data_IF_017726757586
#
_entry.id   IF_017726757586
#
_cell.length_a   1.000
_cell.length_b   1.000
_cell.length_c   1.000
_cell.angle_alpha   90.00
_cell.angle_beta   90.00
_cell.angle_gamma   90.00
#
_symmetry.space_group_name_H-M   'P 1'
#
loop_
_entity.id
_entity.type
_entity.pdbx_description
1 polymer ?
#
# COMPACT_ATOMS: atom_id res chain seq x y z
N UNK A 1 -16.90 -26.37 -18.83
CA UNK A 1 -17.08 -24.97 -19.78
C UNK A 1 -17.31 -24.01 -18.83
N UNK A 2 -18.60 -23.44 -18.60
CA UNK A 2 -19.46 -22.67 -18.17
C UNK A 2 -18.98 -21.58 -16.41
N UNK A 3 -18.02 -22.94 -15.67
CA UNK A 3 -17.95 -22.31 -14.31
C UNK A 3 -16.30 -21.63 -14.43
N UNK A 4 -15.37 -22.20 -15.51
CA UNK A 4 -14.19 -21.98 -15.40
C UNK A 4 -13.52 -20.74 -16.53
N UNK A 5 -14.74 -20.00 -17.46
CA UNK A 5 -14.76 -18.99 -17.73
C UNK A 5 -15.31 -18.08 -16.94
N UNK A 6 -16.14 -18.44 -15.90
CA UNK A 6 -16.76 -17.52 -15.00
C UNK A 6 -15.59 -17.42 -14.20
N UNK A 7 -14.59 -18.04 -13.45
CA UNK A 7 -13.71 -17.37 -12.90
C UNK A 7 -12.86 -17.33 -13.43
N UNK A 8 -12.11 -17.22 -14.53
CA UNK A 8 -11.38 -16.14 -15.62
C UNK A 8 -11.72 -14.89 -15.43
N UNK A 9 -13.30 -14.85 -15.89
CA UNK A 9 -14.01 -13.33 -15.75
C UNK A 9 -13.70 -12.93 -14.51
N UNK A 10 -13.69 -13.39 -13.55
CA UNK A 10 -13.68 -13.00 -12.01
C UNK A 10 -12.44 -12.31 -11.43
N UNK A 11 -11.26 -13.40 -12.02
CA UNK A 11 -10.01 -12.98 -11.75
C UNK A 11 -9.35 -12.04 -12.66
N UNK A 12 -9.56 -11.62 -13.69
CA UNK A 12 -9.39 -10.77 -14.53
C UNK A 12 -10.29 -9.39 -13.98
N UNK A 13 -11.34 -9.28 -13.52
CA UNK A 13 -12.20 -7.79 -13.32
C UNK A 13 -11.74 -7.83 -11.90
N UNK A 14 -11.15 -8.94 -10.72
CA UNK A 14 -10.42 -8.21 -9.99
C UNK A 14 -8.67 -7.82 -10.14
N UNK A 15 -8.27 -8.41 -10.91
CA UNK A 15 -6.75 -7.61 -11.34
C UNK A 15 -6.65 -6.12 -11.45
N UNK A 16 -7.90 -6.06 -12.54
CA UNK A 16 -8.55 -4.96 -13.06
C UNK A 16 -8.91 -3.95 -11.94
N UNK A 17 -9.49 -4.20 -10.72
CA UNK A 17 -10.24 -3.51 -9.76
C UNK A 17 -8.45 -3.19 -8.71
N UNK A 18 -7.15 -3.97 -8.76
CA UNK A 18 -6.58 -3.35 -7.76
C UNK A 18 -5.78 -2.86 -8.67
N UNK A 19 -5.39 -3.03 -9.78
CA UNK A 19 -4.67 -1.82 -11.08
C UNK A 19 -5.43 -0.50 -10.56
N UNK A 20 -6.16 -0.46 -10.68
CA UNK A 20 -7.04 0.65 -10.77
C UNK A 20 -7.14 1.92 -9.33
N UNK A 21 -7.25 0.92 -8.31
CA UNK A 21 -7.20 1.38 -7.32
C UNK A 21 -5.70 1.61 -6.13
N UNK A 22 -4.84 0.84 -7.13
CA UNK A 22 -2.96 1.17 -6.63
C UNK A 22 -2.62 2.81 -7.03
N UNK A 23 -3.84 3.13 -7.78
CA UNK A 23 -2.63 4.55 -7.91
C UNK A 23 -3.57 5.53 -6.74
N UNK A 24 -5.18 5.22 -6.56
CA UNK A 24 -5.57 5.78 -5.57
C UNK A 24 -5.26 5.88 -4.47
N UNK A 25 -4.26 4.70 -4.09
CA UNK A 25 -3.62 4.27 -3.01
C UNK A 25 -2.64 5.04 -2.72
N UNK A 26 -1.75 5.38 -4.07
CA UNK A 26 0.12 5.89 -3.66
C UNK A 26 -0.43 7.64 -3.74
N UNK A 27 -1.61 8.22 -4.52
CA UNK A 27 -1.78 9.30 -4.59
C UNK A 27 -2.68 9.70 -3.16
N UNK A 28 -3.50 8.88 -2.29
CA UNK A 28 -3.77 9.36 -1.27
C UNK A 28 -2.84 9.69 0.19
N UNK A 29 -1.83 8.16 -0.07
CA UNK A 29 -0.48 8.35 1.11
C UNK A 29 0.00 9.39 0.74
N UNK A 30 0.13 9.75 -0.42
CA UNK A 30 1.31 10.98 -0.87
C UNK A 30 0.33 12.25 -0.56
N UNK A 31 -0.46 12.31 -0.72
CA UNK A 31 -1.65 13.72 0.36
C UNK A 31 -1.13 13.62 1.04
N UNK A 32 -1.75 12.54 1.83
CA UNK A 32 -1.70 11.96 3.98
C UNK A 32 -0.58 13.23 4.23
N UNK A 33 0.26 12.27 3.79
CA UNK A 33 1.96 12.84 3.70
C UNK A 33 2.15 14.08 3.65
N UNK A 34 1.57 14.66 2.79
CA UNK A 34 1.93 16.22 2.20
C UNK A 34 1.32 17.00 2.81
N UNK A 35 0.40 16.70 3.36
CA UNK A 35 -0.38 17.37 4.21
C UNK A 35 -0.13 18.22 5.46
N UNK A 36 0.71 16.71 5.86
CA UNK A 36 1.56 17.55 7.39
C UNK A 36 2.74 18.42 7.31
N UNK A 37 3.00 18.94 6.08
CA UNK A 37 3.89 19.96 5.74
C UNK A 37 3.10 21.49 5.47
N UNK A 38 2.31 20.93 4.26
CA UNK A 38 1.22 21.86 3.61
C UNK A 38 0.28 22.56 4.89
N UNK A 39 -0.43 21.85 5.65
CA UNK A 39 -1.33 22.68 6.66
C UNK A 39 -0.66 23.47 7.74
N UNK A 40 0.30 23.09 8.08
CA UNK A 40 1.72 23.82 9.17
C UNK A 40 1.63 23.05 9.97
N UNK A 41 0.95 21.63 10.43
CA UNK A 41 1.17 20.45 11.23
C UNK A 41 2.33 20.72 11.93
N UNK A 42 3.38 20.52 11.14
CA UNK A 42 4.98 20.43 11.58
C UNK A 42 5.43 21.66 11.95
N UNK A 43 5.30 22.38 11.77
CA UNK A 43 5.48 23.94 12.01
C UNK A 43 4.94 24.36 13.49
N UNK A 44 3.62 24.20 13.65
CA UNK A 44 2.86 24.48 14.94
C UNK A 44 3.96 23.47 16.20
N UNK A 45 4.13 22.21 15.73
CA UNK A 45 4.91 21.02 16.97
C UNK A 45 5.76 21.19 16.63
N UNK A 46 6.82 21.77 16.05
CA UNK A 46 8.45 22.30 16.12
C UNK A 46 8.52 23.76 16.52
N UNK A 47 7.94 24.52 16.44
CA UNK A 47 7.67 26.08 17.02
C UNK A 47 8.49 25.84 18.44
N UNK A 48 9.24 27.10 18.24
CA UNK A 48 10.18 27.19 19.49
C UNK A 48 10.20 28.53 20.29
N UNK A 49 9.40 29.47 19.55
CA UNK A 49 9.33 30.79 20.04
C UNK A 49 7.30 31.02 19.73
N UNK A 50 6.55 29.67 20.01
CA UNK A 50 5.16 30.14 19.95
C UNK A 50 4.44 31.29 20.55
N UNK A 51 3.53 32.08 20.07
CA UNK A 51 2.93 33.50 19.99
C UNK A 51 1.93 33.16 21.59
N UNK A 52 1.68 31.81 21.34
CA UNK A 52 0.91 31.25 22.74
C UNK A 52 0.95 30.03 23.14
N UNK A 53 1.10 29.13 23.99
CA UNK A 53 1.55 28.23 24.27
C UNK A 53 0.66 27.30 23.86
N UNK A 54 1.52 26.02 22.96
CA UNK A 54 0.85 25.21 22.02
C UNK A 54 1.35 23.43 23.44
N UNK A 55 -0.32 22.98 23.26
CA UNK A 55 0.14 21.41 23.44
C UNK A 55 0.36 20.54 22.90
N UNK A 56 1.63 20.13 22.84
CA UNK A 56 1.88 19.50 21.80
C UNK A 56 1.72 17.67 21.80
N UNK A 57 1.22 17.89 22.87
CA UNK A 57 0.32 16.45 23.01
C UNK A 57 -0.60 16.06 22.63
N UNK A 58 -1.40 17.10 22.39
CA UNK A 58 -2.80 16.98 21.99
C UNK A 58 -2.58 17.30 20.56
N UNK A 59 -1.87 18.13 20.08
CA UNK A 59 -2.14 18.42 18.64
C UNK A 59 -1.28 16.98 18.08
N UNK A 60 -0.75 15.96 18.52
CA UNK A 60 -0.45 14.75 17.72
C UNK A 60 -1.82 13.91 18.52
N UNK A 61 -2.58 13.91 19.15
CA UNK A 61 -3.82 13.22 19.42
C UNK A 61 -4.60 13.33 18.76
N UNK A 62 -4.59 14.97 18.21
CA UNK A 62 -5.72 15.33 17.37
C UNK A 62 -5.40 14.95 16.34
N UNK A 63 -4.26 14.85 16.03
CA UNK A 63 -3.78 14.43 14.31
C UNK A 63 -4.22 13.09 14.16
N UNK A 64 -3.64 12.44 14.95
CA UNK A 64 -3.22 10.66 14.87
C UNK A 64 -3.72 10.30 15.64
N UNK A 65 -4.84 10.21 16.80
CA UNK A 65 -5.20 9.84 17.72
C UNK A 65 -4.44 9.36 18.80
N UNK A 66 -5.53 8.83 19.91
CA UNK A 66 -5.21 8.30 21.23
C UNK A 66 -4.23 7.70 20.96
N UNK A 67 -3.65 6.52 20.62
CA UNK A 67 -2.42 5.97 20.04
C UNK A 67 -0.91 6.47 19.59
N UNK A 68 -1.36 7.56 19.72
CA UNK A 68 -0.21 8.63 19.45
C UNK A 68 -0.32 9.80 20.59
N UNK A 69 -0.46 9.28 21.68
CA UNK A 69 -0.07 9.93 23.60
C UNK A 69 1.57 9.81 23.54
N UNK A 70 1.92 11.16 23.66
CA UNK A 70 3.18 11.17 24.22
C UNK A 70 4.11 10.21 25.63
N UNK A 71 2.60 10.52 26.26
CA UNK A 71 2.70 9.45 27.70
C UNK A 71 3.02 7.94 27.27
N UNK A 72 2.46 7.18 25.90
CA UNK A 72 3.10 6.41 25.72
C UNK A 72 4.89 6.41 25.24
N UNK A 73 5.52 7.29 24.96
CA UNK A 73 6.33 7.42 24.50
C UNK A 73 7.36 8.05 25.03
N UNK A 74 7.61 8.03 26.19
CA UNK A 74 8.26 8.82 27.62
C UNK A 74 9.64 9.05 26.43
N UNK A 75 10.31 8.38 25.79
CA UNK A 75 11.27 8.97 25.75
C UNK A 75 11.70 9.38 24.25
N UNK A 76 11.16 9.52 23.19
CA UNK A 76 11.01 10.10 21.91
C UNK A 76 10.64 11.46 21.74
N UNK A 77 10.37 11.96 23.18
CA UNK A 77 9.68 13.64 22.88
C UNK A 77 10.70 14.53 23.93
N UNK A 78 11.85 14.32 24.06
CA UNK A 78 13.21 15.04 24.57
C UNK A 78 13.91 15.90 23.74
N UNK A 79 14.33 15.54 21.90
CA UNK A 79 15.25 15.46 21.03
C UNK A 79 14.50 15.65 19.85
N UNK A 80 13.52 16.39 19.55
CA UNK A 80 13.25 16.51 18.23
C UNK A 80 13.01 18.02 17.63
N UNK A 81 14.55 18.42 17.51
CA UNK A 81 14.82 19.69 16.43
C UNK A 81 15.42 19.57 15.15
N UNK A 82 14.00 19.10 14.75
CA UNK A 82 14.19 18.23 13.16
C UNK A 82 14.43 19.40 12.14
N UNK A 83 15.76 18.95 11.49
CA UNK A 83 16.40 19.38 10.27
C UNK A 83 15.37 18.99 8.65
N UNK A 84 15.21 19.90 7.79
CA UNK A 84 14.57 19.43 6.32
C UNK A 84 14.83 18.04 5.82
N UNK A 85 16.26 17.07 6.28
CA UNK A 85 16.41 16.07 5.47
C UNK A 85 15.93 15.02 5.86
N UNK A 86 15.70 15.38 7.62
CA UNK A 86 15.06 14.07 8.32
C UNK A 86 13.46 14.18 7.59
N UNK A 87 12.51 15.62 7.80
CA UNK A 87 11.17 15.62 6.86
C UNK A 87 11.74 14.54 5.63
N UNK A 88 12.47 15.20 4.64
CA UNK A 88 12.44 13.82 3.40
C UNK A 88 12.41 12.82 3.67
N UNK A 89 13.13 12.55 4.60
CA UNK A 89 13.93 10.75 5.31
C UNK A 89 12.24 10.23 5.61
N UNK A 90 11.75 10.88 6.58
CA UNK A 90 10.35 10.60 7.14
C UNK A 90 9.65 10.48 5.76
N UNK A 91 8.96 11.41 4.93
CA UNK A 91 8.31 11.36 3.82
C UNK A 91 8.71 10.13 2.99
N UNK A 92 9.79 9.82 2.94
CA UNK A 92 10.22 8.77 1.80
C UNK A 92 10.34 7.58 2.35
N UNK A 93 10.32 7.19 3.90
CA UNK A 93 10.01 6.11 4.44
C UNK A 93 8.91 5.71 4.78
N UNK A 94 8.11 6.84 4.62
CA UNK A 94 6.66 6.36 5.12
C UNK A 94 5.92 5.90 3.72
N UNK A 95 6.50 6.85 2.65
CA UNK A 95 6.44 6.37 1.21
C UNK A 95 6.39 4.70 0.69
N UNK A 96 8.10 4.34 0.98
CA UNK A 96 8.04 3.27 0.90
C UNK A 96 7.96 2.22 1.75
N UNK A 97 7.09 2.49 3.09
CA UNK A 97 6.46 1.31 4.15
C UNK A 97 4.70 1.00 3.35
N UNK A 98 4.44 2.50 2.84
CA UNK A 98 3.59 1.82 2.28
C UNK A 98 3.43 1.11 1.06
N UNK A 99 4.27 1.78 0.14
CA UNK A 99 4.38 0.71 -1.00
C UNK A 99 4.57 -0.96 -0.69
N UNK A 100 5.43 -0.88 0.19
CA UNK A 100 5.68 -2.20 0.20
C UNK A 100 4.39 -2.92 0.96
N UNK A 101 4.11 -2.08 1.71
CA UNK A 101 2.62 -2.80 2.18
C UNK A 101 1.62 -3.11 1.57
N UNK A 102 1.43 -2.30 0.29
CA UNK A 102 0.96 -2.53 -0.86
C UNK A 102 1.12 -3.87 -1.87
N UNK A 103 2.32 -3.65 -1.88
CA UNK A 103 2.92 -4.92 -2.42
C UNK A 103 2.40 -6.00 -1.62
N UNK A 104 2.67 -6.20 -0.40
CA UNK A 104 2.33 -6.89 0.42
C UNK A 104 0.72 -7.89 0.33
N UNK A 105 -0.17 -6.79 0.05
CA UNK A 105 -1.30 -6.63 -0.01
C UNK A 105 -1.90 -7.23 -1.34
N UNK A 106 -1.55 -7.18 -2.48
CA UNK A 106 -1.72 -7.70 -3.25
C UNK A 106 -0.89 -8.45 -3.80
N UNK A 107 0.37 -8.94 -3.35
CA UNK A 107 0.37 -10.52 -2.88
C UNK A 107 -0.70 -11.81 -2.52
N UNK A 108 -0.97 -11.36 -1.66
CA UNK A 108 -1.70 -12.27 -0.45
C UNK A 108 -3.23 -12.31 -0.72
N UNK A 109 -3.37 -11.18 -1.64
CA UNK A 109 -4.37 -11.40 -2.91
C UNK A 109 -4.82 -12.24 -3.72
N UNK A 110 -3.57 -11.69 -4.22
CA UNK A 110 -3.55 -12.78 -4.89
C UNK A 110 -2.96 -14.45 -4.70
N UNK A 111 -2.29 -14.92 -4.01
CA UNK A 111 -2.30 -16.47 -3.15
C UNK A 111 -3.83 -16.68 -2.89
N UNK A 112 -4.24 -15.93 -2.46
CA UNK A 112 -5.70 -16.53 -1.98
C UNK A 112 -6.49 -16.28 -2.91
N UNK A 113 -6.86 -15.34 -3.83
CA UNK A 113 -7.78 -15.73 -4.77
C UNK A 113 -7.38 -15.63 -6.43
N UNK A 114 -5.88 -15.98 -6.71
CA UNK A 114 -5.60 -16.17 -8.06
C UNK A 114 -5.37 -17.73 -8.24
N UNK A 115 -4.50 -18.37 -6.88
CA UNK A 115 -5.14 -19.50 -6.89
C UNK A 115 -6.28 -20.65 -6.56
N UNK A 116 -7.43 -20.58 -8.14
CA UNK A 116 -8.24 -20.87 -7.74
C UNK A 116 -8.12 -22.55 -8.79
N UNK A 117 -7.77 -22.87 -8.45
CA UNK A 117 -6.80 -24.21 -9.43
C UNK A 117 -6.94 -25.56 -9.10
N UNK A 118 -7.03 -26.00 -7.90
CA UNK A 118 -7.07 -27.29 -7.74
C UNK A 118 -8.41 -27.37 -7.08
N UNK A 119 -9.40 -28.29 -7.45
CA UNK A 119 -10.80 -28.98 -6.87
C UNK A 119 -10.32 -30.23 -6.90
N UNK A 120 -9.17 -31.05 -7.05
CA UNK A 120 -9.38 -32.15 -6.68
C UNK A 120 -10.71 -33.05 -5.59
N UNK A 121 -11.78 -33.21 -6.78
CA UNK A 121 -12.57 -34.30 -6.25
C UNK A 121 -13.08 -35.06 -7.77
N UNK A 122 -12.76 -35.94 -8.58
CA UNK A 122 -13.77 -36.90 -9.31
C UNK A 122 -12.46 -38.07 -9.68
N UNK A 123 -12.97 -38.78 -8.81
CA UNK A 123 -11.89 -40.43 -9.11
C UNK A 123 -12.26 -40.26 -10.86
N UNK A 124 -11.23 -40.35 -11.44
CA UNK A 124 -11.20 -41.58 -12.96
C UNK A 124 -9.79 -41.41 -13.06
N UNK A 125 -9.44 -42.56 -12.88
CA UNK A 125 -8.65 -43.40 -13.21
C UNK A 125 -8.19 -43.54 -15.10
N UNK A 126 -7.74 -42.78 -15.41
CA UNK A 126 -7.09 -42.47 -16.84
C UNK A 126 -5.90 -41.59 -16.95
N UNK A 127 -4.46 -42.12 -17.22
CA UNK A 127 -3.97 -42.15 -18.35
C UNK A 127 -3.35 -40.67 -18.96
N UNK A 128 -2.51 -39.62 -18.53
CA UNK A 128 -1.99 -39.20 -19.50
C UNK A 128 -2.60 -38.15 -20.29
N UNK A 129 -2.75 -36.64 -19.35
CA UNK A 129 -3.07 -35.30 -20.32
C UNK A 129 -2.65 -34.03 -19.84
N UNK A 130 -1.30 -34.02 -19.43
CA UNK A 130 -0.70 -32.33 -19.29
C UNK A 130 -1.89 -31.08 -19.59
N UNK A 131 -2.84 -31.06 -19.41
CA UNK A 131 -3.64 -29.54 -19.38
C UNK A 131 -3.26 -28.88 -18.33
N UNK A 132 -1.88 -28.04 -18.61
CA UNK A 132 -1.34 -27.07 -17.70
C UNK A 132 -2.53 -26.06 -17.98
N UNK A 133 -3.89 -25.66 -17.18
CA UNK A 133 -4.15 -25.00 -16.65
C UNK A 133 -3.19 -23.89 -15.90
N UNK A 134 -3.09 -23.11 -16.93
CA UNK A 134 -2.44 -21.72 -16.91
C UNK A 134 -2.55 -20.68 -15.39
N UNK A 135 -2.11 -21.79 -13.95
CA UNK A 135 -1.88 -20.67 -13.39
C UNK A 135 -0.92 -19.75 -13.27
N UNK A 136 -0.83 -18.26 -13.15
CA UNK A 136 -0.74 -16.94 -13.73
C UNK A 136 0.39 -17.17 -12.50
N UNK A 137 1.90 -16.99 -13.01
CA UNK A 137 2.80 -16.73 -12.32
C UNK A 137 2.91 -15.45 -10.99
N UNK A 138 3.66 -15.19 -10.22
CA UNK A 138 3.63 -14.24 -9.21
C UNK A 138 4.11 -12.91 -10.69
N UNK A 139 5.34 -13.04 -11.51
CA UNK A 139 6.03 -12.26 -12.54
C UNK A 139 4.96 -12.15 -13.47
N UNK A 140 4.42 -13.04 -14.18
CA UNK A 140 3.31 -12.71 -15.15
C UNK A 140 2.17 -11.43 -14.67
N UNK A 141 1.51 -11.82 -13.70
CA UNK A 141 0.33 -10.94 -12.60
C UNK A 141 1.49 -9.41 -12.28
N UNK A 142 2.66 -9.34 -12.07
CA UNK A 142 3.40 -8.17 -11.74
C UNK A 142 3.33 -7.59 -13.00
N UNK A 143 3.29 -8.44 -14.54
CA UNK A 143 3.70 -7.79 -15.59
C UNK A 143 2.35 -7.23 -15.74
N UNK A 144 1.37 -8.06 -15.21
CA UNK A 144 -0.37 -7.60 -16.37
C UNK A 144 -0.48 -6.48 -14.92
N UNK A 145 -0.38 -6.43 -13.68
CA UNK A 145 -0.47 -5.38 -13.01
C UNK A 145 0.34 -3.79 -13.35
N UNK A 146 1.67 -3.92 -13.99
CA UNK A 146 2.47 -2.86 -14.57
C UNK A 146 1.85 -2.86 -15.77
N UNK A 147 1.51 -3.25 -16.85
CA UNK A 147 0.97 -3.13 -18.10
C UNK A 147 -0.53 -2.23 -18.09
N UNK A 148 -0.95 -2.90 -17.24
CA UNK A 148 -2.48 -1.96 -16.75
C UNK A 148 -1.99 -0.29 -16.73
N UNK A 149 -1.22 -0.27 -15.67
CA UNK A 149 -0.28 0.96 -14.59
C UNK A 149 -0.25 1.74 -15.80
N UNK A 150 0.54 1.00 -16.71
CA UNK A 150 1.54 2.05 -17.65
C UNK A 150 0.22 2.61 -18.56
N UNK A 151 -0.63 1.66 -18.98
CA UNK A 151 -1.46 2.07 -20.12
C UNK A 151 -2.70 3.32 -19.44
N UNK A 152 -2.74 3.41 -18.24
CA UNK A 152 -3.68 4.31 -17.15
C UNK A 152 -2.51 5.98 -17.38
N UNK A 153 -0.84 5.68 -18.00
CA UNK A 153 -0.18 7.00 -18.03
C UNK A 153 0.13 7.26 -16.96
N UNK A 154 0.49 6.19 -16.03
CA UNK A 154 1.06 6.58 -14.99
C UNK A 154 2.14 5.91 -14.78
N UNK A 155 3.83 6.40 -14.00
CA UNK A 155 4.69 6.04 -13.73
C UNK A 155 4.62 5.87 -11.81
N UNK A 156 5.05 4.22 -11.93
CA UNK A 156 5.86 3.91 -10.51
C UNK A 156 6.80 4.54 -10.19
N UNK A 157 6.88 5.25 -8.82
CA UNK A 157 7.81 6.07 -8.40
C UNK A 157 9.13 4.59 -8.38
N UNK A 158 9.90 4.95 -9.20
CA UNK A 158 11.72 4.17 -9.53
C UNK A 158 11.69 3.59 -8.26
N UNK A 159 11.67 2.13 -8.37
CA UNK A 159 12.39 1.78 -7.77
C UNK A 159 14.11 1.52 -7.05
N UNK A 160 14.59 2.32 -6.65
CA UNK A 160 16.02 2.51 -6.39
C UNK A 160 16.29 1.52 -5.70
#
# INVERSE_FOLDING_TARGET
MDSEMSRISQLEASLTFIAEHHVSFHENVTQLLSSLIQDGFLQSLFDKTPSKPVDKAQLLIDRFGEAADPANFTLQAQATNIQPTTLSLLFSTALYVSSRSWENFASKYYMTFGDMGDLGDSDTDDELGETSAQALDKDEIHRIIDAKISNLGLQTPNTA
#
